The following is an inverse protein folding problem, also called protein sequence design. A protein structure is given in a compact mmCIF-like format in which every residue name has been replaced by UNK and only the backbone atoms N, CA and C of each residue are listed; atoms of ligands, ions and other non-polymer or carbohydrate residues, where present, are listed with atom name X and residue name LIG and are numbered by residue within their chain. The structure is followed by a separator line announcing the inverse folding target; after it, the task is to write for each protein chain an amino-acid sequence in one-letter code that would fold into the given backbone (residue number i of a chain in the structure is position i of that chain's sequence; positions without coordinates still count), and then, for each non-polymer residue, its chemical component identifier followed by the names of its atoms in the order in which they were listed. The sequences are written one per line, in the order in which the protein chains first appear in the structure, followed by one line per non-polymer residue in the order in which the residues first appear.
data_IF_572624500915
#
_entry.id   IF_572624500915
#
_cell.length_a   1.000
_cell.length_b   1.000
_cell.length_c   1.000
_cell.angle_alpha   90.00
_cell.angle_beta   90.00
_cell.angle_gamma   90.00
#
_symmetry.space_group_name_H-M   'P 1'
#
loop_
_entity.id
_entity.type
_entity.pdbx_description
1 polymer ?
#
# COMPACT_ATOMS: atom_id res chain seq x y z
N UNK A 1 10.79 -11.94 -0.88
CA UNK A 1 9.58 -11.31 -0.22
C UNK A 1 8.85 -10.80 -1.14
N UNK A 2 7.36 -11.44 -1.84
CA UNK A 2 6.70 -11.15 -2.71
C UNK A 2 6.30 -9.84 -2.42
N UNK A 3 5.94 -8.69 -2.71
CA UNK A 3 5.41 -6.99 -2.77
C UNK A 3 4.10 -7.30 -3.72
N UNK A 4 2.85 -6.92 -3.48
CA UNK A 4 2.03 -6.62 -4.26
C UNK A 4 0.74 -5.82 -4.14
N UNK A 5 -0.05 -4.75 -4.91
CA UNK A 5 -0.94 -4.43 -4.57
C UNK A 5 -2.05 -4.15 -5.25
N UNK A 6 -3.16 -4.82 -4.78
CA UNK A 6 -4.70 -5.59 -5.46
C UNK A 6 -5.51 -3.91 -4.79
N UNK A 7 -5.91 -3.78 -6.31
CA UNK A 7 -7.39 -2.79 -6.19
C UNK A 7 -8.83 -3.34 -5.80
N UNK A 8 -9.15 -3.24 -4.42
CA UNK A 8 -10.45 -4.41 -4.01
C UNK A 8 -11.79 -3.03 -4.45
N UNK A 9 -11.34 -1.93 -4.61
CA UNK A 9 -12.31 -0.35 -4.70
C UNK A 9 -11.31 0.86 -5.14
N UNK A 10 -11.63 1.54 -6.42
CA UNK A 10 -11.26 2.19 -6.84
C UNK A 10 -12.01 3.52 -7.49
N UNK A 11 -13.19 3.63 -7.15
CA UNK A 11 -14.20 4.64 -7.35
C UNK A 11 -14.15 5.42 -6.13
N UNK A 12 -14.20 6.86 -6.58
CA UNK A 12 -14.56 7.95 -5.55
C UNK A 12 -16.30 8.04 -5.26
N UNK A 13 -15.72 8.47 -3.65
CA UNK A 13 -17.64 8.85 -3.39
C UNK A 13 -18.53 7.53 -3.26
N UNK A 14 -19.04 7.45 -4.16
CA UNK A 14 -20.40 6.56 -4.64
C UNK A 14 -19.13 5.61 -5.37
N UNK A 15 -19.91 4.12 -4.72
CA UNK A 15 -20.07 3.26 -6.05
C UNK A 15 -20.98 3.11 -7.14
N UNK A 16 -20.02 1.85 -7.75
CA UNK A 16 -20.85 2.20 -9.39
C UNK A 16 -20.49 0.91 -9.53
N UNK A 17 -21.69 0.05 -10.54
CA UNK A 17 -21.41 -0.82 -11.25
C UNK A 17 -20.03 -1.80 -11.73
N UNK A 18 -18.89 -0.48 -11.80
CA UNK A 18 -17.64 -0.77 -12.26
C UNK A 18 -16.26 -0.78 -11.59
N UNK A 19 -16.76 0.28 -10.52
CA UNK A 19 -15.77 0.72 -9.65
C UNK A 19 -16.26 0.75 -8.05
N UNK A 20 -16.27 0.07 -7.31
CA UNK A 20 -16.28 -0.55 -5.69
C UNK A 20 -15.85 1.16 -5.13
N UNK A 21 -16.25 1.68 -3.93
CA UNK A 21 -15.75 2.85 -2.94
C UNK A 21 -14.31 2.25 -2.63
N UNK A 22 -13.38 3.27 -1.56
CA UNK A 22 -11.99 2.96 -1.93
C UNK A 22 -11.48 1.83 -0.57
N UNK A 23 -10.74 1.27 -1.35
CA UNK A 23 -9.89 0.14 -0.70
C UNK A 23 -8.53 -0.77 -1.55
N UNK A 24 -7.60 -0.46 -1.17
CA UNK A 24 -6.12 -0.91 -1.20
C UNK A 24 -5.73 -1.98 -0.47
N UNK A 25 -5.17 -3.40 -0.91
CA UNK A 25 -4.36 -4.32 -0.33
C UNK A 25 -3.40 -4.05 -0.40
N UNK A 26 -2.17 -3.81 0.18
CA UNK A 26 -1.23 -4.98 0.17
C UNK A 26 -0.05 -6.00 0.57
N UNK A 27 -0.42 -6.42 0.04
CA UNK A 27 0.23 -8.28 -0.01
C UNK A 27 2.02 -8.08 0.59
N UNK A 28 2.67 -8.16 1.39
CA UNK A 28 3.82 -8.84 1.86
C UNK A 28 4.26 -9.75 2.43
N UNK A 29 5.07 -10.28 1.56
CA UNK A 29 5.10 -11.54 2.15
C UNK A 29 3.54 -12.62 2.46
N UNK A 30 4.08 -12.77 3.84
CA UNK A 30 2.68 -13.25 4.16
C UNK A 30 1.50 -12.39 5.31
N UNK A 31 2.24 -11.08 4.72
CA UNK A 31 0.83 -9.94 5.96
C UNK A 31 0.47 -8.95 4.31
N UNK A 32 -0.80 -8.98 5.37
CA UNK A 32 -1.89 -8.56 4.11
C UNK A 32 -2.10 -7.06 4.81
N UNK A 33 -2.14 -6.06 4.60
CA UNK A 33 -2.24 -4.74 5.05
C UNK A 33 -3.10 -3.96 4.35
N UNK A 34 -4.70 -3.87 4.70
CA UNK A 34 -6.03 -3.21 3.94
C UNK A 34 -5.41 -1.53 4.35
N UNK A 35 -5.55 -0.94 3.25
CA UNK A 35 -5.63 0.53 3.37
C UNK A 35 -7.38 1.04 2.97
N UNK A 36 -7.89 1.68 3.78
CA UNK A 36 -9.52 2.19 3.61
C UNK A 36 -10.10 0.19 3.62
N UNK A 37 -11.69 1.00 3.89
CA UNK A 37 -12.47 -0.23 3.78
C UNK A 37 -13.72 0.09 3.62
N UNK A 38 -13.73 0.64 2.33
CA UNK A 38 -15.51 0.90 1.54
C UNK A 38 -15.90 0.35 1.87
N UNK A 39 -17.58 0.65 1.41
CA UNK A 39 -18.75 -0.19 1.65
C UNK A 39 -18.38 -1.29 0.63
N UNK A 40 -18.74 -2.83 0.85
CA UNK A 40 -18.83 -3.89 -0.06
C UNK A 40 -17.10 -4.78 -0.20
N UNK A 41 -16.47 -4.05 0.57
CA UNK A 41 -14.62 -4.27 0.62
C UNK A 41 -14.90 -6.00 0.66
N UNK A 42 -15.29 -6.71 1.46
CA UNK A 42 -15.52 -8.18 2.19
C UNK A 42 -16.07 -8.35 0.67
N UNK A 43 -16.96 -7.77 0.12
CA UNK A 43 -17.60 -8.70 -1.27
C UNK A 43 -16.88 -8.80 -2.39
N UNK A 44 -16.00 -7.77 -2.56
CA UNK A 44 -14.55 -7.57 -2.96
C UNK A 44 -13.35 -8.82 -3.12
N UNK A 45 -13.35 -8.31 -2.06
CA UNK A 45 -12.20 -9.92 -2.02
C UNK A 45 -12.83 -11.08 -1.99
N UNK A 46 -13.87 -11.60 -1.76
CA UNK A 46 -14.41 -13.09 -2.29
C UNK A 46 -14.95 -13.14 -3.50
N UNK A 47 -14.50 -12.28 -4.41
CA UNK A 47 -15.02 -11.62 -5.78
C UNK A 47 -13.22 -12.29 -6.57
N UNK A 48 -12.71 -11.69 -5.90
CA UNK A 48 -11.44 -11.30 -6.13
C UNK A 48 -10.05 -12.59 -5.59
N UNK A 49 -9.37 -12.03 -4.56
CA UNK A 49 -8.38 -13.00 -3.75
C UNK A 49 -8.89 -13.90 -2.79
N UNK A 50 -10.31 -13.98 -2.16
CA UNK A 50 -10.91 -14.77 -1.52
C UNK A 50 -10.81 -13.87 -0.22
N UNK A 51 -11.70 -14.32 0.95
CA UNK A 51 -11.99 -13.76 2.02
C UNK A 51 -10.64 -13.40 2.78
N UNK A 52 -9.64 -13.26 2.44
CA UNK A 52 -7.92 -13.17 3.16
C UNK A 52 -8.40 -12.06 4.40
N UNK A 53 -7.48 -12.78 5.41
CA UNK A 53 -7.59 -12.20 6.69
C UNK A 53 -6.39 -11.45 6.23
N UNK A 54 -6.83 -10.04 6.95
CA UNK A 54 -5.89 -8.98 7.05
C UNK A 54 -5.12 -9.09 8.68
N UNK A 55 -3.87 -8.69 8.60
CA UNK A 55 -3.59 -8.25 9.72
C UNK A 55 -3.53 -7.09 10.32
N UNK A 56 -3.70 -5.83 9.53
CA UNK A 56 -4.08 -4.43 10.04
C UNK A 56 -4.50 -3.67 9.07
N UNK A 57 -5.49 -2.99 9.02
CA UNK A 57 -6.23 -2.11 8.93
C UNK A 57 -5.79 -0.55 8.91
N UNK A 58 -5.56 0.14 8.22
CA UNK A 58 -5.00 1.54 8.17
C UNK A 58 -5.87 2.45 7.33
N UNK A 59 -7.03 3.28 8.35
CA UNK A 59 -7.76 4.10 7.39
C UNK A 59 -7.27 5.51 7.80
N UNK A 60 -7.48 5.52 6.25
CA UNK A 60 -6.97 7.32 5.67
C UNK A 60 -7.68 8.78 6.56
N UNK A 61 -9.00 8.61 6.48
CA UNK A 61 -9.45 8.94 7.09
C UNK A 61 -11.37 8.38 7.50
N UNK A 62 -12.65 8.96 7.43
CA UNK A 62 -13.15 8.13 8.30
C UNK A 62 -14.67 8.90 7.03
N UNK A 63 -14.45 9.23 5.73
CA UNK A 63 -15.50 9.46 5.20
C UNK A 63 -16.16 8.39 4.68
N UNK A 64 -17.98 7.92 4.25
CA UNK A 64 -18.24 6.82 4.49
C UNK A 64 -17.61 5.91 3.47
N UNK A 65 -17.14 6.36 1.98
CA UNK A 65 -16.97 5.62 1.03
C UNK A 65 -15.23 4.64 1.44
N UNK A 66 -14.58 5.19 2.33
CA UNK A 66 -13.27 4.38 2.85
C UNK A 66 -13.72 3.67 4.70
N UNK A 67 -14.73 3.64 4.60
CA UNK A 67 -15.06 3.47 6.56
C UNK A 67 -16.18 2.51 6.48
N UNK A 68 -17.12 2.77 5.77
CA UNK A 68 -18.45 1.88 6.22
C UNK A 68 -18.39 0.35 5.92
N UNK A 69 -17.24 -0.08 5.22
CA UNK A 69 -17.04 -1.93 5.35
C UNK A 69 -16.58 -2.28 6.10
N UNK A 70 -16.07 -1.62 7.22
CA UNK A 70 -15.44 -2.25 8.17
C UNK A 70 -16.30 -2.96 8.68
N UNK A 71 -17.58 -2.32 9.85
CA UNK A 71 -18.86 -3.27 10.36
C UNK A 71 -18.76 -4.71 9.64
N UNK A 72 -18.84 -4.64 8.36
CA UNK A 72 -19.48 -5.82 7.41
C UNK A 72 -18.55 -7.16 7.72
N UNK A 73 -17.15 -6.53 7.43
CA UNK A 73 -15.97 -7.18 7.53
C UNK A 73 -15.56 -7.75 8.91
N UNK A 74 -15.85 -7.00 9.93
CA UNK A 74 -15.65 -7.67 11.50
C UNK A 74 -16.52 -8.66 11.65
N UNK A 75 -17.90 -8.21 11.28
CA UNK A 75 -18.62 -9.31 11.54
C UNK A 75 -18.65 -10.58 10.28
N UNK A 76 -18.34 -10.66 9.39
CA UNK A 76 -17.67 -11.80 8.41
C UNK A 76 -17.05 -12.32 8.83
N UNK A 77 -15.79 -11.91 9.85
CA UNK A 77 -14.32 -12.33 10.40
C UNK A 77 -14.96 -12.95 11.72
N UNK A 78 -15.80 -12.52 12.28
CA UNK A 78 -16.74 -12.81 13.49
C UNK A 78 -17.14 -14.13 13.48
N UNK A 79 -17.93 -14.11 11.93
CA UNK A 79 -18.93 -15.57 11.83
C UNK A 79 -18.01 -16.25 10.87
N UNK A 80 -16.76 -16.61 10.53
CA UNK A 80 -16.15 -17.39 9.88
C UNK A 80 -15.03 -17.11 10.86
N UNK A 81 -14.84 -17.18 12.50
CA UNK A 81 -14.40 -18.24 13.39
C UNK A 81 -12.82 -17.58 13.37
N UNK A 82 -13.11 -16.17 12.61
CA UNK A 82 -11.25 -15.76 13.16
C UNK A 82 -10.40 -15.76 14.47
N UNK A 83 -9.72 -16.34 14.62
CA UNK A 83 -8.63 -16.07 15.49
C UNK A 83 -7.38 -15.06 16.04
N UNK A 84 -6.98 -14.56 14.48
CA UNK A 84 -6.34 -14.28 14.21
C UNK A 84 -6.23 -12.68 15.23
N UNK A 85 -5.49 -12.12 15.71
CA UNK A 85 -5.88 -10.54 16.42
C UNK A 85 -6.02 -9.60 14.85
N UNK A 86 -6.32 -8.42 15.39
CA UNK A 86 -6.71 -7.36 14.34
C UNK A 86 -6.24 -5.97 14.65
N UNK A 87 -5.24 -5.55 13.89
CA UNK A 87 -4.86 -4.44 14.57
C UNK A 87 -5.56 -3.01 13.48
N UNK A 88 -6.09 -2.21 13.72
CA UNK A 88 -7.13 -1.01 12.95
C UNK A 88 -6.38 0.30 13.53
N UNK A 89 -5.63 0.87 12.47
CA UNK A 89 -5.21 2.05 12.81
C UNK A 89 -5.74 3.20 12.17
N UNK A 90 -5.99 4.22 12.02
CA UNK A 90 -6.58 5.49 11.82
C UNK A 90 -6.44 7.12 12.61
N UNK A 91 -6.50 8.02 11.94
CA UNK A 91 -6.28 9.65 12.69
C UNK A 91 -7.24 9.47 13.76
N UNK A 92 -6.78 10.62 14.17
CA UNK A 92 -7.71 10.76 15.99
C UNK A 92 -9.11 10.84 15.87
N UNK A 93 -9.87 10.37 16.66
CA UNK A 93 -11.49 10.00 16.44
C UNK A 93 -12.07 8.91 15.76
N UNK A 94 -11.25 7.66 15.30
CA UNK A 94 -11.33 6.22 15.15
C UNK A 94 -12.43 5.75 16.49
N UNK A 95 -11.57 5.75 17.85
CA UNK A 95 -12.62 5.27 18.90
C UNK A 95 -13.57 5.51 18.96
N UNK A 96 -13.97 7.00 19.00
CA UNK A 96 -14.97 7.39 19.03
C UNK A 96 -16.65 7.51 17.90
N UNK A 97 -15.56 7.60 16.59
CA UNK A 97 -16.58 6.44 15.54
C UNK A 97 -16.70 5.01 15.71
N UNK A 98 -15.83 4.34 16.21
CA UNK A 98 -16.44 2.76 16.43
C UNK A 98 -17.63 2.86 17.40
N UNK A 99 -17.12 3.63 18.67
CA UNK A 99 -18.01 3.56 19.76
C UNK A 99 -19.55 3.70 19.14
N UNK A 100 -19.44 4.71 18.51
CA UNK A 100 -20.56 5.13 18.08
C UNK A 100 -21.42 3.97 17.21
N UNK A 101 -20.49 3.58 16.42
CA UNK A 101 -21.12 2.24 15.76
C UNK A 101 -21.15 0.94 16.07
N UNK A 102 -21.16 0.92 17.73
CA UNK A 102 -20.90 -0.53 18.75
C UNK A 102 -22.21 -1.23 18.54
N UNK A 103 -23.61 -0.89 18.30
CA UNK A 103 -24.86 -0.74 17.94
C UNK A 103 -25.37 -1.49 17.43
N UNK A 104 -24.55 -0.94 16.06
CA UNK A 104 -24.63 -1.72 14.51
C UNK A 104 -23.47 -3.20 14.82
N UNK A 105 -22.55 -3.04 14.48
CA UNK A 105 -21.44 -3.99 15.02
C UNK A 105 -21.76 -5.14 15.81
N UNK A 106 -22.30 -4.57 16.79
CA UNK A 106 -22.34 -5.59 17.70
C UNK A 106 -21.01 -6.32 18.72
N UNK A 107 -21.14 -7.41 19.76
CA UNK A 107 -20.29 -8.42 19.90
C UNK A 107 -19.20 -8.62 18.62
N UNK A 108 -17.70 -8.76 19.16
CA UNK A 108 -16.98 -9.56 18.12
C UNK A 108 -16.11 -10.49 19.34
N UNK A 109 -16.35 -11.58 18.88
CA UNK A 109 -15.15 -12.57 19.75
C UNK A 109 -14.17 -12.91 19.42
N UNK A 110 -13.36 -12.17 18.22
CA UNK A 110 -12.41 -11.89 18.50
C UNK A 110 -11.45 -11.14 18.56
N UNK A 111 -9.91 -10.68 19.49
CA UNK A 111 -9.15 -10.08 19.59
C UNK A 111 -9.04 -8.89 18.32
N UNK A 112 -9.01 -6.83 18.77
CA UNK A 112 -8.84 -6.70 17.82
C UNK A 112 -8.33 -5.22 19.14
N UNK A 113 -7.51 -4.57 18.05
CA UNK A 113 -6.87 -3.31 18.96
C UNK A 113 -7.99 -1.68 17.75
N UNK A 114 -7.94 -0.41 18.38
CA UNK A 114 -8.09 0.57 17.76
C UNK A 114 -6.85 1.19 18.22
N UNK A 115 -6.41 1.53 17.25
CA UNK A 115 -4.89 2.45 17.44
C UNK A 115 -5.07 3.78 16.47
N UNK A 116 -5.16 5.15 17.30
CA UNK A 116 -5.20 6.60 16.98
C UNK A 116 -3.64 6.67 16.58
N UNK A 117 -2.95 7.37 15.35
CA UNK A 117 -2.50 8.02 14.58
C UNK A 117 -2.12 9.54 14.52
N UNK A 118 -0.81 10.21 15.08
CA UNK A 118 -0.84 11.49 14.52
C UNK A 118 0.54 11.40 13.15
N UNK A 119 0.21 12.20 12.70
CA UNK A 119 1.09 12.42 11.14
C UNK A 119 2.94 12.23 11.80
N UNK A 120 3.58 11.57 11.05
CA UNK A 120 4.40 10.99 11.95
C UNK A 120 4.69 9.96 12.63
N UNK A 121 4.07 8.99 13.09
CA UNK A 121 4.40 7.78 13.46
C UNK A 121 4.14 6.97 12.61
N UNK A 122 5.33 5.56 13.10
CA UNK A 122 5.56 4.45 12.50
C UNK A 122 5.28 3.29 13.20
N UNK A 123 4.73 2.45 12.56
CA UNK A 123 4.20 1.16 12.91
C UNK A 123 5.46 0.02 12.46
N UNK A 124 5.79 -0.89 12.91
CA UNK A 124 7.06 -1.65 13.17
C UNK A 124 6.54 -2.38 12.46
N UNK A 125 7.33 -3.39 11.19
CA UNK A 125 6.54 -4.29 10.33
C UNK A 125 8.03 -5.50 10.85
N UNK A 126 8.16 -6.68 10.22
CA UNK A 126 9.32 -7.69 10.49
C UNK A 126 10.22 -6.96 9.01
N UNK A 127 11.31 -6.30 9.71
CA UNK A 127 11.91 -5.92 8.05
C UNK A 127 11.50 -4.60 7.70
N UNK A 128 10.48 -3.84 8.08
CA UNK A 128 9.61 -2.85 6.93
C UNK A 128 8.94 -1.96 8.28
N UNK A 129 8.31 -0.60 8.09
CA UNK A 129 7.92 -0.39 8.70
C UNK A 129 6.51 0.65 8.11
N UNK A 130 5.28 0.47 8.59
CA UNK A 130 4.42 1.54 7.90
C UNK A 130 4.29 3.16 8.69
N UNK A 131 4.66 3.95 7.92
CA UNK A 131 4.85 5.33 8.58
C UNK A 131 3.54 6.26 7.76
N UNK A 132 3.06 6.90 8.95
CA UNK A 132 1.61 7.81 8.46
C UNK A 132 2.38 9.37 7.85
N UNK A 133 1.26 9.86 7.37
CA UNK A 133 2.34 11.49 7.19
C UNK A 133 0.76 12.30 6.58
N UNK A 134 0.77 13.50 6.83
CA UNK A 134 -0.21 14.51 6.82
C UNK A 134 -0.40 14.99 5.13
N UNK A 135 -1.98 14.32 5.05
CA UNK A 135 -2.01 14.89 3.26
C UNK A 135 -3.21 16.08 3.53
N UNK A 136 -3.95 16.98 2.71
CA UNK A 136 -4.47 17.93 2.53
C UNK A 136 -5.58 17.54 2.46
N UNK A 137 -6.99 16.97 3.21
CA UNK A 137 -8.43 16.75 2.83
C UNK A 137 -9.14 18.11 4.14
N UNK A 138 -10.39 18.00 3.69
CA UNK A 138 -11.29 18.80 4.72
C UNK A 138 -11.73 18.47 5.81
N UNK A 139 -11.40 16.63 6.19
CA UNK A 139 -11.05 16.47 7.33
C UNK A 139 -9.72 15.84 7.80
N UNK A 140 -9.71 15.00 9.14
CA UNK A 140 -8.84 14.88 9.71
C UNK A 140 -8.30 13.82 8.33
N UNK A 141 -7.18 13.59 8.12
CA UNK A 141 -6.07 12.71 6.96
C UNK A 141 -5.54 12.35 7.09
N UNK A 142 -4.90 11.17 6.56
CA UNK A 142 -3.64 10.47 7.02
C UNK A 142 -3.04 9.89 5.22
N UNK A 143 -2.18 10.06 5.29
CA UNK A 143 -1.51 9.17 3.88
C UNK A 143 -0.68 8.26 4.87
N UNK A 144 -0.07 7.20 4.02
CA UNK A 144 0.67 5.91 4.50
C UNK A 144 1.62 5.39 3.51
N UNK A 145 2.97 5.26 3.92
CA UNK A 145 4.30 4.82 3.14
C UNK A 145 4.56 3.48 3.98
N UNK A 146 4.72 2.41 2.94
CA UNK A 146 4.76 1.10 3.27
C UNK A 146 6.32 1.49 3.11
N UNK A 147 7.40 1.04 3.67
CA UNK A 147 9.09 0.92 3.56
C UNK A 147 9.64 0.05 4.13
N UNK A 148 10.31 -1.19 3.50
CA UNK A 148 10.90 -2.09 3.74
C UNK A 148 12.58 -1.54 4.00
N UNK A 149 13.49 -1.99 4.94
CA UNK A 149 14.53 -2.14 5.99
C UNK A 149 15.27 -2.18 4.25
N UNK A 150 16.58 -1.47 4.18
CA UNK A 150 17.59 -1.45 3.22
C UNK A 150 18.30 -3.87 3.21
N UNK A 151 18.46 -3.57 2.38
CA UNK A 151 18.57 -5.24 2.32
C UNK A 151 20.41 -5.38 2.01
N UNK A 152 20.90 -6.54 2.72
CA UNK A 152 22.53 -6.66 2.22
C UNK A 152 22.45 -6.65 1.43
N UNK A 153 23.97 -6.02 0.48
CA UNK A 153 24.94 -6.31 -0.17
C UNK A 153 24.67 -7.73 -0.92
N UNK A 154 25.34 -7.74 -1.90
CA UNK A 154 25.26 -9.00 -2.82
C UNK A 154 27.12 -9.84 -1.89
N UNK A 155 26.39 -11.02 -1.64
CA UNK A 155 27.83 -11.75 -1.30
C UNK A 155 28.33 -12.23 -2.32
N UNK A 156 30.16 -12.03 -2.37
CA UNK A 156 30.86 -11.98 -3.23
C UNK A 156 31.17 -13.80 -3.26
N UNK A 157 31.08 -14.88 -3.57
CA UNK A 157 31.44 -16.14 -3.05
C UNK A 157 32.81 -16.62 -3.55
N UNK A 158 33.15 -15.61 -4.57
CA UNK A 158 34.52 -15.40 -4.93
C UNK A 158 35.42 -15.39 -4.59
N UNK A 159 35.86 -13.84 -3.76
CA UNK A 159 36.32 -12.71 -3.16
C UNK A 159 36.54 -13.76 -1.39
N UNK A 160 35.57 -14.24 -1.17
CA UNK A 160 35.35 -15.09 0.15
C UNK A 160 36.21 -16.12 0.28
N UNK A 161 36.00 -16.63 -1.57
CA UNK A 161 37.31 -18.27 -1.51
C UNK A 161 38.52 -17.40 -1.90
N UNK A 162 38.88 -16.78 -2.08
CA UNK A 162 40.58 -15.79 -2.57
C UNK A 162 40.77 -15.67 -0.88
N UNK A 163 40.00 -14.68 -0.10
CA UNK A 163 40.49 -14.75 1.51
C UNK A 163 40.56 -16.23 2.33
N UNK A 164 40.36 -17.31 1.86
CA UNK A 164 40.24 -18.53 2.64
C UNK A 164 39.17 -18.93 3.36
N UNK A 165 38.00 -17.57 3.04
CA UNK A 165 36.73 -18.89 3.95
C UNK A 165 36.22 -19.92 3.05
N UNK A 166 36.02 -20.93 4.14
CA UNK A 166 35.63 -22.10 3.83
C UNK A 166 33.88 -22.06 3.12
N UNK A 167 33.77 -22.75 2.22
CA UNK A 167 32.55 -22.50 1.31
C UNK A 167 31.91 -23.29 2.49
N UNK A 168 30.22 -22.99 2.81
CA UNK A 168 29.00 -23.32 3.61
C UNK A 168 28.99 -22.79 4.32
N UNK A 169 28.76 -23.13 6.07
CA UNK A 169 28.76 -22.81 7.30
C UNK A 169 29.21 -21.14 7.51
N UNK A 170 30.49 -20.70 6.90
CA UNK A 170 31.16 -19.51 7.29
C UNK A 170 31.03 -18.30 6.11
N UNK A 171 30.31 -19.21 4.92
CA UNK A 171 29.74 -17.94 3.98
C UNK A 171 28.15 -17.64 4.66
N UNK A 172 27.80 -18.54 5.48
CA UNK A 172 26.11 -17.99 5.94
C UNK A 172 26.77 -17.01 7.14
N UNK A 173 27.74 -17.31 7.90
CA UNK A 173 27.94 -16.00 8.46
C UNK A 173 28.26 -15.11 8.56
N UNK A 174 29.12 -14.75 7.56
CA UNK A 174 29.36 -13.59 6.96
C UNK A 174 28.21 -12.47 5.99
N UNK A 175 27.24 -13.81 6.12
CA UNK A 175 26.20 -12.77 5.21
C UNK A 175 24.66 -12.23 6.21
N UNK A 176 25.52 -12.75 7.26
CA UNK A 176 24.44 -12.38 8.83
C UNK A 176 25.30 -11.24 9.08
N UNK A 177 26.63 -10.11 8.44
CA UNK A 177 27.14 -9.98 8.84
C UNK A 177 27.91 -9.89 9.95
N UNK A 178 28.54 -11.29 10.18
CA UNK A 178 29.58 -12.01 11.50
C UNK A 178 30.86 -11.89 10.78
N UNK A 179 32.15 -11.54 11.04
CA UNK A 179 33.43 -11.90 10.65
C UNK A 179 33.78 -13.24 10.95
N UNK A 180 34.37 -13.95 10.18
CA UNK A 180 35.13 -15.90 10.20
C UNK A 180 36.23 -15.81 10.11
N UNK A 181 37.40 -16.35 10.39
CA UNK A 181 38.29 -16.72 10.37
C UNK A 181 39.05 -17.28 8.91
N UNK A 182 39.29 -16.78 7.86
CA UNK A 182 39.91 -17.52 6.72
C UNK A 182 41.18 -18.09 7.15
N UNK A 183 41.83 -18.97 6.00
CA UNK A 183 43.02 -19.65 5.88
C UNK A 183 44.09 -18.27 5.63
N UNK A 184 43.91 -17.23 5.42
CA UNK A 184 44.68 -16.10 5.22
C UNK A 184 44.51 -15.12 6.21
N UNK A 185 43.90 -15.18 7.41
CA UNK A 185 43.53 -14.28 8.44
C UNK A 185 41.88 -14.06 8.43
N UNK A 186 41.71 -13.23 9.83
CA UNK A 186 40.36 -12.47 9.75
C UNK A 186 39.57 -11.87 8.54
N UNK A 187 38.54 -12.41 8.46
CA UNK A 187 37.46 -12.05 6.79
C UNK A 187 36.53 -10.93 7.17
N UNK A 188 35.96 -9.61 7.47
CA UNK A 188 35.08 -9.30 7.46
C UNK A 188 34.01 -9.21 6.58
N UNK A 189 32.80 -9.02 7.24
CA UNK A 189 31.46 -9.21 6.09
C UNK A 189 32.03 -7.96 4.96
N UNK A 190 32.05 -6.86 5.03
CA UNK A 190 32.61 -5.40 4.22
C UNK A 190 33.62 -6.15 3.21
N UNK A 191 34.19 -7.37 3.43
CA UNK A 191 35.50 -7.48 2.31
C UNK A 191 34.88 -8.47 1.41
N UNK A 192 33.58 -8.88 1.46
CA UNK A 192 32.99 -10.29 0.61
C UNK A 192 31.36 -9.63 0.36
N UNK A 193 30.41 -8.43 1.13
CA UNK A 193 29.47 -8.11 1.32
C UNK A 193 29.25 -7.00 0.00
N UNK A 194 28.89 -6.36 -1.32
CA UNK A 194 28.64 -5.64 -1.85
C UNK A 194 27.86 -4.85 -1.08
N UNK A 195 27.33 -3.28 -1.71
CA UNK A 195 27.01 -2.05 -0.93
C UNK A 195 25.48 -2.64 -0.71
N UNK A 196 24.64 -2.02 0.28
CA UNK A 196 23.12 -2.18 0.74
C UNK A 196 22.45 -2.18 -0.26
N UNK A 197 21.37 -2.60 -0.57
CA UNK A 197 20.44 -2.26 -1.80
C UNK A 197 19.13 -1.61 -1.10
N UNK A 198 18.48 -0.95 -1.77
CA UNK A 198 17.50 -0.25 -0.87
C UNK A 198 16.01 -1.80 -0.79
N UNK A 199 15.45 -1.52 0.03
CA UNK A 199 13.95 -2.02 0.03
C UNK A 199 12.75 -1.14 -0.42
N UNK A 200 11.47 -2.04 -0.85
CA UNK A 200 10.48 -0.97 -1.82
C UNK A 200 9.73 -0.38 -0.71
N UNK A 201 9.25 0.71 -1.44
CA UNK A 201 8.65 1.90 -1.51
C UNK A 201 7.11 1.62 -1.91
N UNK A 202 6.33 1.33 -0.98
CA UNK A 202 4.52 2.11 -1.08
C UNK A 202 4.18 3.11 -1.02
N UNK A 203 3.24 4.06 -1.80
CA UNK A 203 2.78 4.67 -0.98
C UNK A 203 1.10 5.18 -0.86
N UNK A 204 0.23 5.25 -0.47
CA UNK A 204 -1.44 5.69 -0.31
C UNK A 204 -1.56 6.48 0.00
N UNK A 205 -1.97 8.30 -0.57
CA UNK A 205 -2.46 8.92 0.03
C UNK A 205 -3.89 8.96 0.51
N UNK A 206 -4.99 8.43 0.38
CA UNK A 206 -6.19 8.35 0.49
C UNK A 206 -6.60 9.77 -0.50
N UNK A 207 -7.85 10.41 0.14
CA UNK A 207 -7.94 11.42 -0.35
C UNK A 207 -7.59 12.92 0.10
N UNK A 208 -6.71 13.41 -1.16
CA UNK A 208 -6.27 14.92 -0.59
C UNK A 208 -5.59 15.65 -2.31
N UNK A 209 -5.77 16.95 -1.61
CA UNK A 209 -5.35 18.05 -2.34
C UNK A 209 -3.44 17.73 -3.19
N UNK A 210 -3.30 18.37 -3.19
CA UNK A 210 -1.58 18.09 -4.05
C UNK A 210 -0.83 18.61 -2.45
N UNK A 211 -0.11 18.15 -2.00
CA UNK A 211 0.78 18.66 -0.93
C UNK A 211 2.02 18.40 -0.57
N UNK A 212 2.91 18.98 -0.27
CA UNK A 212 4.27 18.83 0.01
C UNK A 212 4.50 17.88 0.78
N UNK A 213 4.20 17.20 1.83
CA UNK A 213 4.16 16.18 2.79
C UNK A 213 3.85 14.77 1.62
N UNK A 214 3.22 14.93 0.39
CA UNK A 214 3.27 13.64 -0.17
C UNK A 214 4.16 13.52 -0.95
N UNK A 215 4.86 14.65 -1.44
CA UNK A 215 5.99 14.91 -2.30
C UNK A 215 7.50 13.75 -1.44
N UNK A 216 7.43 14.09 -0.19
CA UNK A 216 8.34 13.65 0.58
C UNK A 216 8.06 12.63 0.54
N UNK A 217 6.90 12.19 1.44
CA UNK A 217 6.81 10.68 1.62
C UNK A 217 6.73 9.57 0.53
N UNK A 218 6.45 10.62 -0.32
CA UNK A 218 7.00 9.84 -2.01
C UNK A 218 8.07 9.69 -2.44
N UNK A 219 9.16 10.44 -2.11
CA UNK A 219 10.29 10.37 -2.91
C UNK A 219 11.28 9.58 -3.21
N UNK A 220 11.25 8.99 -4.68
CA UNK A 220 11.73 7.61 -4.92
C UNK A 220 10.94 6.28 -4.47
N UNK A 221 10.05 6.40 -4.36
CA UNK A 221 8.62 5.08 -4.07
C UNK A 221 8.69 4.50 -5.29
N UNK A 222 8.91 3.36 -5.11
CA UNK A 222 8.64 2.19 -6.31
C UNK A 222 6.94 2.59 -6.62
N UNK A 223 5.87 2.70 -5.64
CA UNK A 223 4.46 3.14 -6.43
C UNK A 223 3.58 3.92 -5.35
N UNK A 224 3.14 5.01 -6.16
CA UNK A 224 2.37 6.07 -5.73
C UNK A 224 0.89 5.72 -6.09
N UNK A 225 0.17 5.22 -4.91
CA UNK A 225 -1.09 4.97 -5.05
C UNK A 225 -1.84 6.79 -4.58
N UNK A 226 -2.29 7.50 -5.19
CA UNK A 226 -2.54 8.53 -5.00
C UNK A 226 -4.43 8.97 -5.55
N UNK A 227 -5.10 9.86 -5.45
CA UNK A 227 -6.54 10.33 -5.58
C UNK A 227 -6.67 11.26 -7.07
N UNK A 228 -7.26 11.37 -7.23
CA UNK A 228 -7.39 11.33 -8.80
C UNK A 228 -8.81 11.99 -9.26
N UNK A 229 -9.63 12.25 -8.00
CA UNK A 229 -11.06 12.40 -8.35
C UNK A 229 -11.83 13.41 -9.49
N UNK A 230 -10.64 13.91 -10.31
CA UNK A 230 -11.31 14.79 -10.89
C UNK A 230 -9.94 15.36 -12.16
N UNK A 231 -10.90 15.57 -12.99
CA UNK A 231 -10.26 16.04 -14.48
C UNK A 231 -9.69 17.57 -14.22
N UNK A 232 -8.74 17.63 -15.44
CA UNK A 232 -8.37 19.21 -15.07
C UNK A 232 -9.19 20.41 -15.15
N UNK A 233 -10.26 20.24 -16.08
CA UNK A 233 -11.23 20.92 -16.14
C UNK A 233 -12.12 21.51 -15.10
N UNK A 234 -11.80 20.48 -14.18
CA UNK A 234 -13.01 20.95 -13.01
C UNK A 234 -11.57 21.29 -11.24
N UNK A 235 -10.69 21.64 -11.55
CA UNK A 235 -9.52 22.38 -10.64
C UNK A 235 -9.82 22.55 -9.54
N UNK A 236 -10.61 23.85 -10.04
CA UNK A 236 -11.32 24.51 -8.67
C UNK A 236 -12.11 23.64 -7.84
N UNK A 237 -12.94 22.68 -8.27
CA UNK A 237 -14.19 21.82 -7.74
C UNK A 237 -12.56 20.92 -6.63
N UNK A 238 -11.88 20.22 -7.37
CA UNK A 238 -10.71 19.87 -6.77
C UNK A 238 -9.96 20.51 -5.36
N UNK A 239 -9.60 21.50 -5.75
CA UNK A 239 -9.06 22.42 -4.49
C UNK A 239 -10.63 22.46 -3.59
N UNK A 240 -11.51 23.16 -4.41
CA UNK A 240 -12.58 23.28 -2.71
C UNK A 240 -13.34 21.96 -2.60
N UNK A 241 -13.09 20.70 -2.97
CA UNK A 241 -13.24 19.56 -1.93
C UNK A 241 -11.91 19.13 -1.77
N UNK A 242 -11.06 19.66 -1.68
CA UNK A 242 -9.60 18.74 -1.26
C UNK A 242 -9.30 17.41 -1.67
N UNK A 243 -9.47 17.63 -2.93
CA UNK A 243 -9.34 16.84 -4.05
C UNK A 243 -8.04 16.73 -4.73
N UNK A 244 -7.50 15.85 -5.72
CA UNK A 244 -6.65 16.36 -6.64
C UNK A 244 -7.25 15.41 -7.98
N UNK A 245 -7.10 16.35 -8.84
CA UNK A 245 -7.06 16.63 -10.42
C UNK A 245 -5.76 15.41 -11.13
N UNK A 246 -5.95 14.88 -12.20
CA UNK A 246 -5.26 13.89 -12.59
C UNK A 246 -4.10 14.42 -12.87
N UNK A 247 -4.24 15.59 -13.16
CA UNK A 247 -2.49 15.80 -13.62
C UNK A 247 -1.80 16.44 -12.26
N UNK A 248 -2.35 17.07 -11.36
CA UNK A 248 -2.03 17.15 -10.35
C UNK A 248 -1.27 15.72 -9.72
N UNK A 249 -2.06 14.76 -9.51
CA UNK A 249 -1.64 13.63 -8.92
C UNK A 249 -0.21 13.19 -9.49
N UNK A 250 0.07 13.77 -11.22
CA UNK A 250 0.75 13.21 -12.26
C UNK A 250 2.04 14.57 -11.93
N UNK A 251 1.72 15.43 -10.96
CA UNK A 251 2.59 16.55 -11.01
C UNK A 251 3.64 16.10 -9.90
N UNK A 252 3.08 15.46 -8.40
CA UNK A 252 3.52 14.89 -7.31
C UNK A 252 3.82 13.67 -7.79
N UNK A 253 3.93 12.91 -8.56
CA UNK A 253 4.35 11.57 -8.61
C UNK A 253 5.89 12.16 -9.57
N UNK A 254 6.15 12.86 -10.78
CA UNK A 254 7.21 13.79 -11.35
C UNK A 254 7.51 14.30 -10.01
N UNK A 255 7.21 14.84 -9.46
CA UNK A 255 8.41 15.42 -8.33
C UNK A 255 9.07 14.82 -7.41
N UNK A 256 8.69 13.78 -6.91
CA UNK A 256 8.66 12.93 -6.30
C UNK A 256 9.81 11.33 -6.69
N UNK A 257 10.07 11.75 -7.81
CA UNK A 257 10.59 10.75 -8.87
C UNK A 257 10.10 9.23 -8.51
N UNK A 258 9.21 9.10 -8.18
CA UNK A 258 8.27 7.63 -8.01
C UNK A 258 8.43 7.04 -9.28
N UNK A 259 8.28 5.32 -9.75
CA UNK A 259 8.92 4.75 -10.21
C UNK A 259 7.16 4.21 -10.96
N UNK A 260 6.09 4.07 -10.37
CA UNK A 260 4.70 3.99 -11.18
C UNK A 260 3.90 4.87 -9.82
N UNK A 261 3.00 5.86 -11.08
CA UNK A 261 1.64 6.06 -10.32
C UNK A 261 0.44 5.61 -10.79
N UNK A 262 -0.40 4.90 -9.96
CA UNK A 262 -1.56 4.59 -9.61
C UNK A 262 -2.91 5.44 -9.25
N UNK A 263 -3.28 5.65 -10.24
CA UNK A 263 -4.22 6.79 -10.15
C UNK A 263 -5.70 6.11 -9.34
N UNK A 264 -6.41 6.51 -8.48
CA UNK A 264 -7.83 5.93 -7.68
C UNK A 264 -8.28 7.01 -7.30
N UNK A 265 -9.42 6.74 -7.09
CA UNK A 265 -10.42 7.78 -6.66
C UNK A 265 -11.61 8.32 -7.59
N UNK A 266 -11.52 7.87 -9.02
CA UNK A 266 -11.72 7.89 -10.15
C UNK A 266 -13.42 8.62 -9.93
N UNK A 267 -13.80 9.82 -10.20
CA UNK A 267 -15.31 9.69 -10.60
C UNK A 267 -15.92 8.96 -11.34
N UNK A 268 -16.79 8.11 -11.27
CA UNK A 268 -17.52 7.32 -12.63
C UNK A 268 -17.77 8.56 -13.51
N UNK A 269 -18.26 9.94 -13.48
CA UNK A 269 -18.50 10.39 -14.81
C UNK A 269 -17.48 10.73 -15.72
N UNK A 270 -15.96 10.29 -15.46
CA UNK A 270 -14.89 10.45 -16.18
C UNK A 270 -14.45 9.32 -16.94
N UNK A 271 -14.21 8.97 -18.15
CA UNK A 271 -13.70 8.28 -19.37
C UNK A 271 -11.97 8.04 -18.52
N UNK A 272 -12.21 6.53 -18.59
CA UNK A 272 -10.68 6.07 -17.93
C UNK A 272 -9.12 6.29 -19.08
N UNK A 273 -9.76 6.46 -20.04
CA UNK A 273 -8.79 6.59 -20.96
C UNK A 273 -8.12 7.86 -21.22
N UNK A 274 -9.57 9.10 -20.94
CA UNK A 274 -8.88 10.39 -21.40
C UNK A 274 -8.67 10.84 -19.92
N UNK A 275 -8.64 10.01 -18.46
CA UNK A 275 -8.00 10.52 -17.29
C UNK A 275 -6.81 10.11 -17.30
N UNK A 276 -6.67 8.88 -18.03
CA UNK A 276 -4.74 8.16 -17.95
C UNK A 276 -3.85 9.11 -19.30
N UNK A 277 -4.51 9.44 -20.39
CA UNK A 277 -3.77 10.73 -21.47
C UNK A 277 -3.94 11.98 -20.95
N UNK A 278 -4.37 12.57 -20.01
CA UNK A 278 -4.07 13.83 -19.27
C UNK A 278 -2.74 14.03 -18.21
N UNK A 279 -2.95 12.27 -17.35
CA UNK A 279 -1.76 12.45 -16.70
C UNK A 279 -0.74 11.82 -17.29
N UNK A 280 -0.60 11.06 -17.95
CA UNK A 280 0.54 10.43 -18.75
C UNK A 280 1.33 11.73 -19.62
N UNK A 281 0.56 12.78 -20.10
CA UNK A 281 1.07 14.22 -20.60
C UNK A 281 1.97 14.58 -19.52
N UNK A 282 1.62 14.83 -18.10
CA UNK A 282 2.82 15.30 -17.09
C UNK A 282 3.85 14.05 -16.70
N UNK A 283 3.58 13.08 -16.59
CA UNK A 283 4.18 11.87 -15.96
C UNK A 283 3.88 10.30 -16.66
N UNK A 284 5.19 10.02 -16.94
CA UNK A 284 4.36 8.93 -18.46
C UNK A 284 4.30 7.63 -17.65
N UNK A 285 4.94 7.06 -16.61
CA UNK A 285 4.63 6.04 -16.06
C UNK A 285 3.46 5.92 -15.29
N UNK A 286 2.37 5.86 -15.90
CA UNK A 286 0.73 5.86 -14.75
C UNK A 286 -0.06 5.33 -15.27
N UNK A 287 -0.53 4.92 -14.16
CA UNK A 287 -1.80 3.48 -14.56
C UNK A 287 -3.02 4.29 -14.25
N UNK A 288 -3.84 3.50 -14.13
CA UNK A 288 -5.76 3.72 -13.77
C UNK A 288 -5.98 2.56 -13.87
N UNK A 289 -5.63 1.85 -12.17
CA UNK A 289 -6.24 0.29 -12.03
C UNK A 289 -7.75 0.14 -11.65
N UNK A 290 -8.55 -0.96 -12.37
CA UNK A 290 -10.01 -1.14 -11.72
C UNK A 290 -9.65 -2.46 -10.84
N UNK A 291 -11.27 -2.38 -10.21
CA UNK A 291 -11.12 -2.78 -8.98
C UNK A 291 -11.24 -4.62 -9.76
N UNK A 292 -10.01 -5.28 -8.96
CA UNK A 292 -9.53 -6.63 -8.66
C UNK A 292 -7.97 -6.31 -9.67
N UNK A 293 -7.71 -5.45 -10.00
CA UNK A 293 -6.46 -5.11 -10.58
C UNK A 293 -5.15 -5.31 -10.11
N UNK A 294 -4.06 -5.73 -9.61
CA UNK A 294 -2.97 -6.47 -9.02
C UNK A 294 -1.76 -5.04 -9.90
N UNK A 295 -1.24 -4.64 -8.84
CA UNK A 295 0.45 -4.26 -9.11
C UNK A 295 1.28 -5.31 -8.63
N UNK A 296 2.14 -5.72 -9.12
CA UNK A 296 3.83 -6.85 -8.90
C UNK A 296 4.45 -5.27 -8.55
N UNK A 297 5.73 -5.69 -7.61
CA UNK A 297 6.51 -4.61 -7.65
C UNK A 297 8.07 -5.36 -7.26
N UNK A 298 8.46 -6.14 -7.97
CA UNK A 298 9.90 -6.75 -7.44
C UNK A 298 10.97 -5.66 -7.01
N UNK A 299 11.56 -6.21 -6.57
CA UNK A 299 13.17 -5.61 -6.36
C UNK A 299 13.30 -5.03 -7.47
N UNK A 300 14.12 -3.81 -7.35
CA UNK A 300 14.91 -3.09 -8.38
C UNK A 300 15.40 -3.97 -9.28
N UNK A 301 16.35 -4.82 -8.89
CA UNK A 301 17.52 -5.62 -9.75
C UNK A 301 16.44 -6.81 -10.22
N UNK A 302 15.19 -6.66 -10.45
CA UNK A 302 14.05 -7.72 -11.12
C UNK A 302 13.30 -7.31 -11.89
N UNK A 303 13.22 -6.41 -11.99
CA UNK A 303 12.66 -5.37 -13.00
C UNK A 303 11.37 -4.13 -12.08
N UNK A 304 10.75 -3.75 -12.63
CA UNK A 304 10.15 -2.43 -12.64
C UNK A 304 8.70 -2.66 -11.99
N UNK A 305 7.90 -2.07 -11.23
CA UNK A 305 6.37 -2.00 -10.93
C UNK A 305 5.39 -2.40 -12.25
N UNK A 306 4.79 -3.20 -11.83
CA UNK A 306 3.84 -3.44 -13.21
C UNK A 306 2.10 -4.10 -12.71
N UNK A 307 1.52 -3.32 -13.85
CA UNK A 307 0.11 -3.50 -13.20
C UNK A 307 -0.03 -4.87 -14.29
N UNK A 308 -1.04 -5.98 -13.32
CA UNK A 308 -1.20 -6.89 -14.02
C UNK A 308 -3.04 -6.79 -13.92
N UNK A 309 -3.53 -6.47 -14.80
CA UNK A 309 -4.95 -6.64 -15.13
C UNK A 309 -5.35 -8.15 -15.49
N UNK A 310 -6.51 -8.34 -14.33
CA UNK A 310 -6.61 -9.39 -13.53
C UNK A 310 -8.12 -9.82 -14.43
N UNK A 311 -7.63 -10.39 -15.38
CA UNK A 311 -8.82 -10.93 -16.98
C UNK A 311 -9.60 -11.14 -16.01
N UNK A 312 -11.32 -10.79 -15.60
CA UNK A 312 -12.10 -10.93 -14.32
C UNK A 312 -12.15 -12.54 -14.45
N UNK A 313 -11.96 -13.38 -13.52
CA UNK A 313 -12.40 -14.46 -13.64
C UNK A 313 -14.32 -14.30 -13.59
N UNK A 314 -15.21 -14.72 -14.69
CA UNK A 314 -15.99 -14.41 -14.81
C UNK A 314 -17.06 -15.23 -13.52
N UNK A 315 -17.85 -14.67 -12.68
CA UNK A 315 -18.47 -15.28 -11.87
C UNK A 315 -18.81 -16.42 -12.53
N UNK A 316 -18.26 -17.70 -11.45
CA UNK A 316 -18.87 -19.01 -11.97
C UNK A 316 -20.22 -18.93 -11.50
N UNK A 317 -21.06 -19.47 -12.79
CA UNK A 317 -22.30 -19.85 -12.30
C UNK A 317 -22.34 -20.55 -11.04
N UNK A 318 -22.56 -19.92 -9.90
CA UNK A 318 -22.84 -20.76 -8.50
C UNK A 318 -24.11 -20.52 -8.48
N UNK A 319 -25.12 -21.68 -8.36
CA UNK A 319 -26.37 -21.83 -7.70
C UNK A 319 -26.88 -20.97 -6.44
#
# INVERSE_FOLDING_TARGET
MDLSVAFLGTGGAVPSARRNTASVLVARGGERLLFDCGEGTQRQMQRSIGLVQVDAIYFTHFHADHFLGLPGLLKTYDLTEREKPLAIYGPRGLRDLFQSMARVIGRIGYRFELIELEPGDSIPLENAEVRSFPVEHGARALGYALVEEERPGRFDPQTAKRLGVREGPDFAVLQRGEPVQGSLGPVDPRDVMGRSRPGRAVVVTGDTAPCHATVEAARGADLLVHDASFSEEEAQRAADTGHSTVGQAAAVAREAEVELLALVHISSRYHVGKVLEEAREVFEPTVAPRDFDLIEIPFPERGEPKLIGNGAREPSPVD
#
